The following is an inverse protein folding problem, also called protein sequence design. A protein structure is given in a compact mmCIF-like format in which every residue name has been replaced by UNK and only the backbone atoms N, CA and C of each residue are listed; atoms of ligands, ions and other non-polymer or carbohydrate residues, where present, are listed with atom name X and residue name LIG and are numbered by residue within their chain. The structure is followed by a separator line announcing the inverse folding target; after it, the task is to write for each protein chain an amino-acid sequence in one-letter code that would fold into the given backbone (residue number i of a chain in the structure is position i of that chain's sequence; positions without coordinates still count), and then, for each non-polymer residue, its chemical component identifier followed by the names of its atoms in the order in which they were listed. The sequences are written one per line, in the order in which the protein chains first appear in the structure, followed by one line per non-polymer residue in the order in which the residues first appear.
data_IF_619169868677
#
_entry.id   IF_619169868677
#
_cell.length_a   1.000
_cell.length_b   1.000
_cell.length_c   1.000
_cell.angle_alpha   90.00
_cell.angle_beta   90.00
_cell.angle_gamma   90.00
#
_symmetry.space_group_name_H-M   'P 1'
#
loop_
_entity.id
_entity.type
_entity.pdbx_description
1 polymer ?
#
# COMPACT_ATOMS: atom_id res chain seq x y z
N UNK A 1 -24.38 -47.42 -1.50
CA UNK A 1 -24.54 -46.23 -2.97
C UNK A 1 -23.22 -45.52 -2.46
N UNK A 2 -22.41 -45.37 -3.86
CA UNK A 2 -20.96 -44.21 -2.90
C UNK A 2 -21.70 -42.85 -3.81
N UNK A 3 -21.43 -41.84 -3.18
CA UNK A 3 -21.50 -40.38 -3.50
C UNK A 3 -20.63 -40.40 -4.39
N UNK A 4 -20.09 -39.73 -5.41
CA UNK A 4 -19.10 -39.33 -6.37
C UNK A 4 -19.41 -37.68 -6.25
N UNK A 5 -17.97 -37.68 -5.38
CA UNK A 5 -17.34 -36.35 -4.69
C UNK A 5 -16.84 -35.65 -5.78
N UNK A 6 -17.59 -34.70 -6.65
CA UNK A 6 -16.57 -34.21 -7.91
C UNK A 6 -15.95 -33.09 -7.44
N UNK A 7 -14.44 -32.75 -7.69
CA UNK A 7 -13.95 -31.62 -7.40
C UNK A 7 -13.92 -30.42 -8.19
N UNK A 8 -14.34 -29.33 -8.38
CA UNK A 8 -14.23 -28.26 -9.07
C UNK A 8 -13.12 -27.36 -8.76
N UNK A 9 -13.00 -26.81 -9.69
CA UNK A 9 -11.65 -25.34 -9.63
C UNK A 9 -12.82 -24.04 -9.61
N UNK A 10 -12.77 -23.56 -8.54
CA UNK A 10 -13.36 -22.24 -8.39
C UNK A 10 -12.86 -20.72 -8.26
N UNK A 11 -12.50 -19.81 -8.82
CA UNK A 11 -12.21 -18.79 -9.44
C UNK A 11 -12.37 -18.54 -7.78
N UNK A 12 -10.70 -17.87 -6.87
CA UNK A 12 -10.91 -16.84 -5.75
C UNK A 12 -9.94 -16.34 -5.31
N UNK A 13 -10.53 -14.69 -4.81
CA UNK A 13 -9.65 -13.63 -4.85
C UNK A 13 -9.61 -13.44 -2.92
N UNK A 14 -8.62 -13.05 -2.73
CA UNK A 14 -8.82 -12.47 -1.78
C UNK A 14 -8.76 -10.81 -1.68
N UNK A 15 -9.52 -10.15 -1.28
CA UNK A 15 -9.67 -8.15 -1.83
C UNK A 15 -8.55 -7.79 -0.42
N UNK A 16 -8.18 -6.02 -0.76
CA UNK A 16 -7.73 -5.70 -0.06
C UNK A 16 -7.90 -5.48 1.57
N UNK A 17 -9.10 -6.00 1.63
CA UNK A 17 -9.76 -5.46 2.19
C UNK A 17 -10.12 -7.16 3.43
N UNK A 18 -9.66 -7.99 2.95
CA UNK A 18 -9.46 -9.64 3.64
C UNK A 18 -10.67 -10.26 3.48
N UNK A 19 -11.67 -9.71 2.11
CA UNK A 19 -12.55 -11.07 2.15
C UNK A 19 -12.20 -11.55 0.69
N UNK A 20 -12.51 -12.76 1.27
CA UNK A 20 -12.56 -13.99 0.55
C UNK A 20 -13.88 -14.12 -1.17
N UNK A 21 -13.63 -13.63 -2.26
CA UNK A 21 -14.82 -13.89 -3.03
C UNK A 21 -14.83 -14.67 -3.79
N UNK A 22 -15.77 -15.76 -3.93
CA UNK A 22 -15.76 -16.95 -4.55
C UNK A 22 -16.87 -16.56 -5.74
N UNK A 23 -16.59 -17.20 -6.92
CA UNK A 23 -17.36 -17.14 -8.13
C UNK A 23 -17.89 -18.54 -8.65
N UNK A 24 -19.02 -18.92 -8.70
CA UNK A 24 -19.28 -19.89 -9.12
C UNK A 24 -20.33 -20.70 -10.47
N UNK A 25 -20.03 -21.53 -10.51
CA UNK A 25 -20.85 -21.88 -11.82
C UNK A 25 -22.00 -21.34 -11.82
N UNK A 26 -22.88 -21.28 -13.01
CA UNK A 26 -24.25 -20.80 -13.29
C UNK A 26 -25.23 -22.22 -12.91
N UNK A 27 -24.51 -23.42 -12.94
CA UNK A 27 -24.86 -24.76 -13.01
C UNK A 27 -25.07 -25.44 -11.44
N UNK A 28 -24.95 -24.18 -10.52
CA UNK A 28 -25.16 -24.37 -9.45
C UNK A 28 -25.88 -23.91 -8.61
N UNK A 29 -26.59 -22.76 -9.46
CA UNK A 29 -27.97 -22.06 -9.23
C UNK A 29 -29.25 -22.97 -9.16
N UNK A 30 -30.15 -22.52 -7.96
CA UNK A 30 -30.80 -23.15 -6.57
C UNK A 30 -30.29 -24.52 -6.37
N UNK A 31 -28.90 -25.21 -6.30
CA UNK A 31 -28.70 -26.33 -6.21
C UNK A 31 -27.94 -26.45 -4.47
N UNK A 32 -27.82 -27.03 -3.43
CA UNK A 32 -27.41 -27.58 -2.41
C UNK A 32 -26.11 -28.01 -2.80
N UNK A 33 -24.71 -27.19 -2.05
CA UNK A 33 -23.61 -27.69 -2.33
C UNK A 33 -22.75 -27.56 -1.41
N UNK A 34 -22.15 -28.99 -1.12
CA UNK A 34 -20.71 -28.58 -0.24
C UNK A 34 -19.99 -28.25 -0.30
N UNK A 35 -18.97 -27.33 0.60
CA UNK A 35 -18.19 -26.60 0.59
C UNK A 35 -16.75 -26.74 0.97
N UNK A 36 -15.64 -27.26 0.97
CA UNK A 36 -14.68 -27.56 2.31
C UNK A 36 -13.79 -26.52 1.75
N UNK A 37 -13.27 -25.29 3.10
CA UNK A 37 -12.84 -24.22 2.55
C UNK A 37 -11.44 -24.43 3.39
N UNK A 38 -10.09 -24.82 2.87
CA UNK A 38 -9.02 -24.74 3.62
C UNK A 38 -8.20 -23.54 3.57
N UNK A 39 -8.42 -22.97 5.12
CA UNK A 39 -7.04 -22.23 5.05
C UNK A 39 -6.02 -21.84 5.29
N UNK A 40 -4.58 -22.10 4.82
CA UNK A 40 -3.65 -21.97 5.13
C UNK A 40 -2.97 -20.57 5.16
N UNK A 41 -2.56 -20.09 6.34
CA UNK A 41 -1.55 -19.07 6.43
C UNK A 41 -0.41 -19.55 5.16
N UNK A 42 0.21 -18.84 4.60
CA UNK A 42 1.24 -19.03 3.93
C UNK A 42 2.16 -17.73 4.72
N UNK A 43 3.47 -18.24 4.58
CA UNK A 43 4.38 -16.97 5.46
C UNK A 43 4.46 -16.31 4.58
N UNK A 44 4.20 -15.54 4.71
CA UNK A 44 4.21 -13.59 3.73
C UNK A 44 6.03 -13.66 3.43
N UNK A 45 6.22 -14.51 2.46
CA UNK A 45 8.12 -14.63 2.06
C UNK A 45 7.31 -13.59 0.65
N UNK A 46 6.66 -12.66 0.99
CA UNK A 46 7.31 -11.79 -0.02
C UNK A 46 8.76 -11.07 0.76
N UNK A 47 9.75 -11.67 -0.38
CA UNK A 47 10.72 -11.19 -0.38
C UNK A 47 10.98 -9.83 -0.12
N UNK A 48 11.30 -9.39 1.02
CA UNK A 48 10.99 -7.40 0.92
C UNK A 48 11.54 -7.18 -0.24
N UNK A 49 11.76 -6.99 -1.04
CA UNK A 49 12.60 -6.36 -2.07
C UNK A 49 12.84 -4.80 -1.54
N UNK A 50 14.10 -5.05 -0.89
CA UNK A 50 14.76 -3.90 -0.12
C UNK A 50 14.81 -2.76 -1.38
N UNK A 51 13.65 -1.64 -1.37
CA UNK A 51 13.67 -0.37 -2.33
C UNK A 51 14.77 0.46 -2.11
N UNK A 52 15.63 0.72 -2.91
CA UNK A 52 16.50 1.49 -2.49
C UNK A 52 16.12 3.45 -3.37
N UNK A 53 16.52 3.93 -2.75
CA UNK A 53 16.55 4.98 -3.57
C UNK A 53 17.05 5.26 -4.57
N UNK A 54 17.32 6.74 -4.83
CA UNK A 54 18.48 6.91 -5.95
C UNK A 54 19.52 7.18 -6.05
N UNK A 55 19.89 7.32 -4.53
CA UNK A 55 21.69 6.74 -4.56
C UNK A 55 21.92 5.62 -3.78
N UNK A 56 20.87 4.79 -3.88
CA UNK A 56 20.97 3.19 -4.05
C UNK A 56 20.89 2.66 -2.22
N UNK A 57 20.45 3.65 -1.23
CA UNK A 57 20.62 3.48 0.15
C UNK A 57 18.96 2.56 -0.05
N UNK A 58 18.71 2.00 1.00
CA UNK A 58 17.70 0.98 1.60
C UNK A 58 16.55 2.07 2.31
N UNK A 59 15.53 1.93 1.81
CA UNK A 59 14.52 2.97 1.74
C UNK A 59 13.69 1.92 3.24
N UNK A 60 13.88 2.84 4.34
CA UNK A 60 13.18 2.40 5.56
C UNK A 60 12.44 3.40 5.54
N UNK A 61 11.27 2.79 6.58
CA UNK A 61 10.09 4.14 7.33
C UNK A 61 11.12 5.32 7.80
N UNK A 62 12.02 4.57 8.67
CA UNK A 62 12.94 5.83 9.19
C UNK A 62 13.49 6.89 8.59
N UNK A 63 14.38 5.98 7.33
CA UNK A 63 14.84 7.43 6.10
C UNK A 63 13.80 8.42 5.40
N UNK A 64 12.69 7.83 5.31
CA UNK A 64 11.23 8.54 4.91
C UNK A 64 11.47 9.91 5.95
N UNK A 65 11.02 9.42 7.35
CA UNK A 65 10.80 10.28 7.85
C UNK A 65 11.97 10.80 7.78
N UNK A 66 12.95 11.03 8.15
CA UNK A 66 14.36 11.77 8.49
C UNK A 66 14.53 12.88 7.37
N UNK A 67 13.68 12.42 5.74
CA UNK A 67 14.03 13.06 4.70
C UNK A 67 13.14 14.26 4.57
N UNK A 68 11.75 14.02 5.20
CA UNK A 68 10.64 15.16 5.52
C UNK A 68 10.51 16.17 6.44
N UNK A 69 11.39 15.36 8.12
CA UNK A 69 12.22 16.22 9.15
C UNK A 69 13.32 17.35 8.02
N UNK A 70 14.04 16.39 7.55
CA UNK A 70 15.32 17.64 6.85
C UNK A 70 14.60 18.63 6.29
N UNK A 71 13.64 18.54 5.40
CA UNK A 71 12.68 19.08 4.30
C UNK A 71 12.06 20.01 4.77
N UNK A 72 11.00 20.12 5.93
CA UNK A 72 10.41 21.40 6.91
C UNK A 72 11.52 22.03 7.79
N UNK A 73 12.74 21.37 7.90
CA UNK A 73 13.92 22.23 8.55
C UNK A 73 15.09 23.28 7.69
N UNK A 74 14.81 22.66 6.29
CA UNK A 74 15.46 23.23 5.03
C UNK A 74 14.50 24.84 4.88
N UNK A 75 13.02 24.13 5.25
CA UNK A 75 12.02 25.30 4.20
C UNK A 75 12.23 26.20 5.90
N UNK A 76 12.21 26.39 7.32
CA UNK A 76 12.70 27.22 8.16
C UNK A 76 14.10 27.93 7.64
N UNK A 77 14.92 27.51 7.63
CA UNK A 77 16.21 28.02 7.37
C UNK A 77 16.42 28.88 6.46
N UNK A 78 15.91 28.42 4.86
CA UNK A 78 15.47 28.94 3.68
C UNK A 78 14.98 30.31 3.53
N UNK A 79 13.85 29.94 4.42
CA UNK A 79 12.51 30.81 4.55
C UNK A 79 12.76 32.24 5.36
N UNK A 80 13.11 33.56 4.09
CA UNK A 80 12.72 34.68 4.71
C UNK A 80 11.57 35.22 5.26
N UNK A 81 12.36 35.73 6.61
CA UNK A 81 11.17 36.16 7.81
C UNK A 81 10.06 37.20 6.87
N UNK A 82 8.62 36.81 7.49
CA UNK A 82 7.78 37.24 7.07
C UNK A 82 7.71 39.23 7.26
N UNK A 83 8.39 39.45 7.76
CA UNK A 83 8.32 40.82 8.33
C UNK A 83 9.83 41.42 7.29
N UNK A 84 11.01 40.50 7.06
CA UNK A 84 12.24 41.47 6.45
C UNK A 84 11.17 40.95 4.75
N UNK A 85 10.41 40.03 4.30
CA UNK A 85 9.74 40.22 2.90
C UNK A 85 8.87 41.43 2.82
N UNK A 86 8.34 42.15 4.06
CA UNK A 86 7.60 43.07 4.05
C UNK A 86 8.59 44.45 3.75
N UNK A 87 9.43 44.26 4.60
CA UNK A 87 10.28 45.75 4.60
C UNK A 87 10.79 45.60 3.38
N UNK A 88 11.44 44.48 2.86
CA UNK A 88 12.25 44.35 1.26
C UNK A 88 10.89 44.79 -0.09
N UNK A 89 9.77 44.74 0.17
CA UNK A 89 8.50 44.98 -0.63
C UNK A 89 8.51 46.96 0.11
N UNK A 90 8.30 46.82 1.07
CA UNK A 90 8.41 48.64 1.01
C UNK A 90 9.23 49.20 0.64
N UNK A 91 10.17 48.47 0.42
CA UNK A 91 11.62 49.32 -0.01
C UNK A 91 11.94 49.22 -1.64
N UNK A 92 11.04 48.66 -1.88
CA UNK A 92 10.52 48.25 -3.62
C UNK A 92 11.78 47.26 -4.04
N UNK A 93 12.72 46.56 -3.47
CA UNK A 93 13.76 45.52 -3.79
C UNK A 93 12.83 44.09 -4.11
N UNK A 94 13.42 43.85 -5.51
CA UNK A 94 13.21 42.46 -5.72
C UNK A 94 13.71 41.15 -5.70
N UNK A 95 13.25 40.02 -5.25
CA UNK A 95 13.47 38.48 -4.99
C UNK A 95 14.35 37.88 -6.29
#
# INVERSE_FOLDING_TARGET
MVVKMETIKLLAHIGTDGILQIQTHTDFKDKSVEVLVVVQPLDNTEATTIKHNAWGKATTKKSIQDAISRMQQLRKEVGLDKNLIREMIEEGRRF
#
